data_IF_917352146251
#
_entry.id   IF_917352146251
#
_cell.length_a   1.000
_cell.length_b   1.000
_cell.length_c   1.000
_cell.angle_alpha   90.00
_cell.angle_beta   90.00
_cell.angle_gamma   90.00
#
_symmetry.space_group_name_H-M   'P 1'
#
loop_
_entity.id
_entity.type
_entity.pdbx_description
1 polymer ?
#
# COMPACT_ATOMS: atom_id res chain seq x y z
N UNK A 1 -16.30 26.19 -19.41
CA UNK A 1 -16.47 24.53 -19.64
C UNK A 1 -18.11 24.15 -20.08
N UNK A 2 -18.19 23.63 -20.98
CA UNK A 2 -19.40 23.72 -21.67
C UNK A 2 -20.08 22.38 -21.41
N UNK A 3 -20.33 21.72 -20.47
CA UNK A 3 -21.27 20.75 -20.29
C UNK A 3 -22.46 21.16 -19.34
N UNK A 4 -23.53 20.46 -19.51
CA UNK A 4 -24.69 20.84 -18.73
C UNK A 4 -25.01 19.99 -17.34
N UNK A 5 -23.71 18.88 -17.50
CA UNK A 5 -23.92 18.02 -16.49
C UNK A 5 -22.26 18.30 -15.24
N UNK A 6 -22.77 18.85 -14.18
CA UNK A 6 -21.84 19.04 -13.48
C UNK A 6 -20.95 17.77 -12.55
N UNK A 7 -21.30 16.73 -12.22
CA UNK A 7 -20.56 15.87 -12.20
C UNK A 7 -19.17 15.93 -13.65
N UNK A 8 -19.74 15.95 -14.79
CA UNK A 8 -18.07 16.22 -15.66
C UNK A 8 -17.30 17.17 -15.91
N UNK A 9 -17.90 18.60 -15.15
CA UNK A 9 -17.12 20.05 -14.99
C UNK A 9 -15.92 19.37 -13.83
N UNK A 10 -16.65 18.82 -12.74
CA UNK A 10 -15.78 18.43 -11.38
C UNK A 10 -14.96 17.51 -11.81
N UNK A 11 -14.84 16.01 -12.73
CA UNK A 11 -14.00 15.38 -13.43
C UNK A 11 -12.98 16.28 -13.90
N UNK A 12 -13.62 16.84 -15.28
CA UNK A 12 -12.55 17.94 -15.44
C UNK A 12 -11.41 19.14 -14.67
N UNK A 13 -12.01 19.11 -14.23
CA UNK A 13 -11.52 19.68 -13.21
C UNK A 13 -10.45 19.10 -12.45
N UNK A 14 -11.02 18.27 -11.80
CA UNK A 14 -9.88 17.19 -11.31
C UNK A 14 -9.03 16.92 -12.25
N UNK A 15 -8.95 16.50 -13.27
CA UNK A 15 -8.17 16.17 -14.40
C UNK A 15 -7.15 17.83 -14.78
N UNK A 16 -7.37 18.88 -14.88
CA UNK A 16 -7.08 19.87 -15.06
C UNK A 16 -5.80 20.13 -14.18
N UNK A 17 -6.33 19.99 -12.35
CA UNK A 17 -5.92 20.20 -11.47
C UNK A 17 -4.44 19.09 -11.03
N UNK A 18 -4.58 18.04 -11.96
CA UNK A 18 -3.42 16.71 -11.75
C UNK A 18 -2.67 16.32 -13.15
N UNK A 19 -3.20 17.51 -13.84
CA UNK A 19 -2.53 17.45 -15.19
C UNK A 19 -1.05 16.96 -15.41
N UNK A 20 -0.15 17.82 -14.63
CA UNK A 20 0.98 17.26 -14.35
C UNK A 20 1.42 16.28 -13.70
N UNK A 21 1.04 15.55 -13.14
CA UNK A 21 1.02 14.23 -12.25
C UNK A 21 0.58 13.08 -13.54
N UNK A 22 -0.57 13.70 -14.14
CA UNK A 22 -1.14 12.75 -15.43
C UNK A 22 -0.45 12.20 -16.59
N UNK A 23 0.97 13.23 -16.99
CA UNK A 23 2.23 13.60 -17.95
C UNK A 23 3.21 12.93 -17.63
N UNK A 24 3.56 13.06 -16.02
CA UNK A 24 4.62 12.80 -15.28
C UNK A 24 4.13 10.95 -15.44
N UNK A 25 3.25 10.82 -14.97
CA UNK A 25 2.88 8.93 -15.34
C UNK A 25 2.98 8.50 -16.32
N UNK A 26 2.78 9.39 -17.56
CA UNK A 26 2.81 8.29 -18.80
C UNK A 26 3.78 8.36 -19.58
N UNK A 27 4.90 9.29 -18.87
CA UNK A 27 6.46 9.02 -19.23
C UNK A 27 7.10 7.69 -17.97
N UNK A 28 6.98 7.74 -16.60
CA UNK A 28 7.73 7.32 -15.52
C UNK A 28 6.92 6.04 -15.56
N UNK A 29 5.74 5.72 -16.13
CA UNK A 29 5.28 4.36 -15.95
C UNK A 29 4.66 3.94 -14.25
N UNK A 30 5.37 4.85 -13.47
CA UNK A 30 5.07 4.24 -11.67
C UNK A 30 3.73 3.91 -11.34
N UNK A 31 3.61 3.00 -10.74
CA UNK A 31 2.41 2.48 -10.51
C UNK A 31 2.17 2.38 -8.72
N UNK A 32 1.58 2.83 -7.96
CA UNK A 32 1.11 3.04 -6.96
C UNK A 32 1.18 1.73 -5.91
N UNK A 33 1.33 0.49 -7.19
CA UNK A 33 0.75 -1.29 -6.60
C UNK A 33 2.29 -1.46 -5.88
N UNK A 34 2.98 -1.06 -6.33
CA UNK A 34 4.44 -1.73 -5.27
C UNK A 34 4.18 -0.95 -3.41
N UNK A 35 3.91 0.32 -3.54
CA UNK A 35 3.32 1.28 -2.63
C UNK A 35 2.59 0.65 -1.97
N UNK A 36 1.37 0.05 -2.79
CA UNK A 36 0.15 -0.66 -1.91
C UNK A 36 0.52 -1.92 -1.24
N UNK A 37 1.21 -2.61 -2.10
CA UNK A 37 1.41 -4.35 -1.47
C UNK A 37 1.87 -3.82 -0.48
N UNK A 38 3.32 -2.65 0.15
CA UNK A 38 3.47 -2.39 1.02
C UNK A 38 2.86 -2.36 2.19
N UNK A 39 1.92 -1.17 1.86
CA UNK A 39 1.16 -0.68 2.92
C UNK A 39 0.39 -1.96 3.38
N UNK A 40 -0.38 -3.21 1.99
CA UNK A 40 -1.36 -4.36 2.45
C UNK A 40 -0.78 -5.05 3.35
N UNK A 41 0.74 -5.50 3.47
CA UNK A 41 1.71 -5.71 4.24
C UNK A 41 1.75 -5.05 5.69
N UNK A 42 2.37 -3.73 5.61
CA UNK A 42 1.55 -3.15 6.98
C UNK A 42 0.52 -3.07 7.65
N UNK A 43 -0.74 -3.41 7.29
CA UNK A 43 -2.12 -3.28 7.24
C UNK A 43 -1.96 -5.23 8.45
N UNK A 44 -1.49 -6.12 7.24
CA UNK A 44 -1.75 -7.16 7.90
C UNK A 44 -1.16 -7.31 9.07
N UNK A 45 0.57 -6.64 9.12
CA UNK A 45 1.10 -6.82 10.36
C UNK A 45 0.66 -5.97 11.71
N UNK A 46 -0.15 -4.87 11.11
CA UNK A 46 -0.85 -3.98 12.45
C UNK A 46 -2.12 -4.66 13.03
N UNK A 47 -2.98 -5.49 11.45
CA UNK A 47 -3.98 -6.27 12.06
C UNK A 47 -3.36 -7.65 13.05
N UNK A 48 -2.68 -7.97 12.57
CA UNK A 48 -1.90 -9.41 13.71
C UNK A 48 -1.24 -8.78 14.65
N UNK A 49 -0.75 -7.65 15.21
CA UNK A 49 -0.27 -7.15 15.80
C UNK A 49 -1.29 -6.34 17.14
N UNK A 50 -2.55 -6.45 17.10
CA UNK A 50 -3.67 -5.83 16.94
C UNK A 50 -4.33 -6.73 18.67
N UNK A 51 -3.63 -5.22 19.92
CA UNK A 51 -3.29 -6.21 20.92
C UNK A 51 -1.76 -5.99 21.67
N UNK A 52 -0.75 -5.69 21.00
CA UNK A 52 0.22 -5.45 20.91
C UNK A 52 0.29 -3.92 21.42
N UNK A 53 0.85 -3.48 22.37
CA UNK A 53 0.97 -1.50 22.63
C UNK A 53 2.10 -1.06 22.14
N UNK A 54 3.18 -1.76 21.99
CA UNK A 54 4.70 -1.59 21.76
C UNK A 54 4.79 -1.41 20.53
N UNK A 55 5.65 -0.54 20.07
CA UNK A 55 6.10 -0.23 18.58
C UNK A 55 6.85 -1.37 18.02
N UNK A 56 8.13 -1.74 18.90
CA UNK A 56 9.05 -2.85 18.79
C UNK A 56 8.08 -4.03 18.37
N UNK A 57 7.24 -4.47 18.92
CA UNK A 57 6.12 -6.10 18.77
C UNK A 57 5.96 -5.60 16.99
N UNK A 58 4.96 -4.54 17.00
CA UNK A 58 4.33 -4.48 15.53
C UNK A 58 5.91 -4.27 14.69
N UNK A 59 6.99 -3.64 14.52
CA UNK A 59 8.30 -4.40 13.61
C UNK A 59 8.22 -5.75 13.58
N UNK A 60 8.79 -6.59 14.78
CA UNK A 60 9.06 -8.05 15.00
C UNK A 60 8.12 -8.76 13.98
N UNK A 61 6.67 -8.35 14.20
CA UNK A 61 5.65 -9.28 13.40
C UNK A 61 5.82 -9.04 12.64
N UNK A 62 6.02 -7.63 11.78
CA UNK A 62 6.33 -6.98 10.00
C UNK A 62 7.35 -7.63 9.77
N UNK A 63 8.85 -8.05 10.16
CA UNK A 63 9.72 -8.61 9.71
C UNK A 63 9.38 -9.98 9.69
N UNK A 64 8.56 -10.86 10.41
CA UNK A 64 8.27 -11.95 10.57
C UNK A 64 7.22 -12.24 9.42
N UNK A 65 6.64 -11.05 9.18
CA UNK A 65 5.69 -11.18 7.59
C UNK A 65 6.24 -10.98 6.59
N UNK A 66 7.24 -10.10 6.20
CA UNK A 66 7.95 -9.65 5.05
C UNK A 66 9.47 -10.79 4.78
N UNK A 67 10.12 -11.47 5.78
CA UNK A 67 10.84 -12.36 5.80
C UNK A 67 11.24 -13.79 5.37
N UNK A 68 9.53 -14.33 5.28
CA UNK A 68 9.45 -15.53 4.74
C UNK A 68 10.15 -16.36 5.67
N UNK A 69 9.91 -16.50 6.71
CA UNK A 69 11.22 -17.07 7.73
C UNK A 69 11.27 -18.35 7.33
N UNK A 70 11.91 -19.56 7.57
CA UNK A 70 11.32 -20.59 7.23
C UNK A 70 11.89 -21.47 8.90
N UNK A 71 10.93 -21.39 9.31
CA UNK A 71 11.24 -21.97 10.75
C UNK A 71 11.34 -23.64 10.62
N UNK A 72 11.33 -24.43 9.54
CA UNK A 72 11.62 -25.62 9.06
C UNK A 72 12.71 -26.24 9.36
N UNK A 73 14.36 -24.89 9.54
CA UNK A 73 15.79 -25.65 9.94
C UNK A 73 15.60 -24.98 10.98
N UNK A 74 15.17 -24.18 12.15
CA UNK A 74 14.78 -24.70 13.40
C UNK A 74 13.96 -25.32 14.58
N UNK A 75 13.18 -25.98 13.50
CA UNK A 75 12.21 -26.73 14.59
C UNK A 75 11.61 -27.90 13.32
N UNK A 76 11.75 -29.00 14.27
CA UNK A 76 12.03 -30.10 13.87
C UNK A 76 10.11 -30.57 13.42
N UNK A 77 9.49 -29.75 14.11
CA UNK A 77 8.12 -29.95 14.14
C UNK A 77 7.42 -28.63 14.09
N UNK A 78 7.63 -27.84 13.28
CA UNK A 78 7.09 -27.45 12.59
C UNK A 78 6.92 -27.28 10.91
N UNK A 79 5.76 -28.24 11.05
CA UNK A 79 4.85 -28.47 9.67
C UNK A 79 3.55 -27.57 9.13
#
# INVERSE_FOLDING_TARGET
>A
MRSKVEPMKDVARLIRRHFDGIVAWTQTRQTNGFIEAINGLFQAAKRKARGYARFETMRTVLFLIAGRLNFARFNEHAR
#
